data_IF_278792313722
#
_entry.id   IF_278792313722
#
_cell.length_a   1.000
_cell.length_b   1.000
_cell.length_c   1.000
_cell.angle_alpha   90.00
_cell.angle_beta   90.00
_cell.angle_gamma   90.00
#
_symmetry.space_group_name_H-M   'P 1'
#
loop_
_entity.id
_entity.type
_entity.pdbx_description
1 polymer ?
#
# COMPACT_ATOMS: atom_id res chain seq x y z
N UNK A 1 8.42 1.17 17.42
CA UNK A 1 8.87 1.31 16.26
C UNK A 1 7.90 1.85 15.62
N UNK A 2 8.03 3.39 15.46
CA UNK A 2 6.76 4.19 14.73
C UNK A 2 6.84 4.41 12.90
N UNK A 3 6.28 3.17 12.54
CA UNK A 3 6.22 2.75 11.12
C UNK A 3 5.64 4.10 10.23
N UNK A 4 5.06 5.22 11.19
CA UNK A 4 4.31 6.52 10.62
C UNK A 4 4.82 7.45 9.54
N UNK A 5 6.27 7.43 9.26
CA UNK A 5 7.00 7.93 8.67
C UNK A 5 7.68 7.58 7.11
N UNK A 6 7.32 5.96 6.99
CA UNK A 6 7.42 5.18 5.67
C UNK A 6 6.34 5.50 4.37
N UNK A 7 7.19 5.79 3.14
CA UNK A 7 6.78 6.35 1.96
C UNK A 7 7.26 4.88 0.89
N UNK A 8 6.19 4.17 0.65
CA UNK A 8 6.06 3.20 -0.37
C UNK A 8 6.17 4.02 -1.79
N UNK A 9 6.23 3.39 -2.78
CA UNK A 9 6.20 3.29 -4.14
C UNK A 9 4.65 2.79 -5.04
N UNK A 10 4.63 2.73 -6.16
CA UNK A 10 3.92 2.12 -6.98
C UNK A 10 3.60 0.93 -7.24
N UNK A 11 5.33 0.35 -7.12
CA UNK A 11 5.81 -1.08 -7.31
C UNK A 11 5.28 -1.41 -5.99
N UNK A 12 5.70 -1.21 -4.93
CA UNK A 12 5.49 -1.93 -3.63
C UNK A 12 4.09 -2.20 -2.97
N UNK A 13 3.71 -0.69 -3.18
CA UNK A 13 1.79 -1.27 -2.82
C UNK A 13 1.31 -2.12 -4.30
N UNK A 14 1.27 -2.29 -4.97
CA UNK A 14 0.74 -3.08 -6.03
C UNK A 14 0.75 -4.57 -5.44
N UNK A 15 2.43 -4.25 -5.59
CA UNK A 15 2.78 -6.35 -4.96
C UNK A 15 1.88 -6.20 -3.34
N UNK A 16 1.75 -5.50 -2.21
CA UNK A 16 1.44 -5.44 -1.09
C UNK A 16 -0.03 -5.82 -1.04
N UNK A 17 -1.53 -5.24 -2.09
CA UNK A 17 -2.26 -5.47 -2.33
C UNK A 17 -2.66 -6.65 -3.31
N UNK A 18 -1.71 -7.12 -3.88
CA UNK A 18 -1.91 -8.02 -4.87
C UNK A 18 -2.64 -7.55 -6.24
N UNK A 19 -2.87 -6.71 -6.60
CA UNK A 19 -3.53 -6.26 -7.79
C UNK A 19 -2.40 -5.50 -8.66
N UNK A 20 -2.78 -5.18 -9.95
CA UNK A 20 -2.48 -4.74 -11.32
C UNK A 20 -2.01 -3.42 -11.10
N UNK A 21 -0.99 -3.06 -11.78
CA UNK A 21 -0.63 -1.12 -11.59
C UNK A 21 -1.82 -0.66 -12.54
N UNK A 22 -2.62 -1.13 -12.74
CA UNK A 22 -3.82 -0.37 -13.48
C UNK A 22 -4.86 -0.72 -12.72
N UNK A 23 -4.61 -1.63 -11.81
CA UNK A 23 -6.05 -1.59 -10.48
C UNK A 23 -5.78 -0.34 -9.64
N UNK A 24 -4.22 -0.76 -9.29
CA UNK A 24 -3.28 0.66 -8.37
C UNK A 24 -4.42 2.08 -9.19
N UNK A 25 -4.17 2.09 -10.59
CA UNK A 25 -4.11 3.61 -10.74
C UNK A 25 -6.15 3.91 -10.62
N UNK A 26 -6.66 3.13 -10.85
CA UNK A 26 -7.79 3.02 -10.67
C UNK A 26 -8.47 3.11 -9.36
N UNK A 27 -7.54 2.66 -8.32
CA UNK A 27 -7.94 3.50 -6.81
C UNK A 27 -7.48 4.60 -6.33
N UNK A 28 -6.53 5.20 -7.13
CA UNK A 28 -6.19 6.52 -7.36
C UNK A 28 -7.36 7.53 -7.69
N UNK A 29 -7.76 7.06 -8.96
CA UNK A 29 -8.49 7.84 -9.89
C UNK A 29 -9.95 7.78 -9.56
N UNK A 30 -10.35 6.82 -8.42
CA UNK A 30 -11.84 6.84 -7.78
C UNK A 30 -11.00 7.33 -6.58
N UNK A 31 -10.37 7.58 -6.14
CA UNK A 31 -10.24 8.52 -4.12
C UNK A 31 -10.18 7.29 -3.36
N UNK A 32 -10.40 6.15 -3.68
CA UNK A 32 -10.54 5.05 -2.73
C UNK A 32 -8.84 4.71 -2.00
N UNK A 33 -7.61 5.40 -2.62
CA UNK A 33 -6.65 4.81 -1.73
C UNK A 33 -5.61 6.15 -1.52
N UNK A 34 -5.50 6.93 -0.68
CA UNK A 34 -4.41 8.19 -0.60
C UNK A 34 -3.29 8.03 -1.56
N UNK A 35 -2.67 8.95 -2.08
CA UNK A 35 -1.56 9.03 -2.43
C UNK A 35 -0.48 10.49 -2.38
N UNK A 36 1.05 10.51 -2.00
CA UNK A 36 1.57 11.65 -2.38
C UNK A 36 1.91 12.04 -3.35
N UNK A 37 1.77 13.37 -4.33
CA UNK A 37 2.70 13.31 -5.78
C UNK A 37 3.78 14.05 -4.76
N UNK A 38 5.08 13.79 -5.26
CA UNK A 38 6.32 14.84 -5.11
C UNK A 38 6.29 15.27 -6.22
N UNK A 39 6.20 14.50 -7.30
CA UNK A 39 6.64 15.49 -8.79
C UNK A 39 5.92 14.53 -9.73
N UNK A 40 5.70 14.98 -10.80
CA UNK A 40 4.80 14.58 -11.90
C UNK A 40 4.63 13.24 -12.46
N UNK A 41 5.82 12.66 -12.18
CA UNK A 41 6.10 10.93 -12.37
C UNK A 41 6.77 10.36 -11.07
N UNK A 42 6.33 10.65 -9.56
CA UNK A 42 6.88 10.17 -8.50
C UNK A 42 5.70 10.39 -7.95
N UNK A 43 4.90 9.14 -7.74
CA UNK A 43 4.14 9.09 -6.68
C UNK A 43 4.31 8.25 -5.26
N UNK A 44 4.07 8.55 -4.62
CA UNK A 44 4.41 7.79 -3.27
C UNK A 44 2.85 7.69 -1.96
N UNK A 45 3.03 6.70 -0.81
CA UNK A 45 2.38 6.31 -0.65
C UNK A 45 2.83 6.12 0.77
N UNK A 46 2.10 6.92 1.99
CA UNK A 46 2.12 6.18 3.36
C UNK A 46 2.00 4.92 3.47
N UNK A 47 2.96 4.16 4.43
CA UNK A 47 2.12 2.55 4.79
C UNK A 47 1.27 2.58 5.71
N UNK A 48 0.49 3.74 6.55
CA UNK A 48 -0.55 3.98 7.22
C UNK A 48 -1.63 4.06 6.34
N UNK A 49 -1.58 4.35 5.10
CA UNK A 49 -2.76 4.93 4.39
C UNK A 49 -3.44 3.54 3.42
N UNK A 50 -2.17 2.74 3.39
CA UNK A 50 -2.11 1.15 2.63
C UNK A 50 -2.70 0.51 3.59
N UNK A 51 -2.31 0.25 4.78
CA UNK A 51 -3.00 -0.36 6.12
C UNK A 51 -3.90 -0.10 6.33
N UNK A 52 -4.54 1.27 6.49
CA UNK A 52 -5.70 1.33 6.48
C UNK A 52 -7.04 1.17 5.20
N UNK A 53 -6.54 0.95 4.18
CA UNK A 53 -7.24 0.94 2.76
C UNK A 53 -7.25 -0.68 3.01
N UNK A 54 -6.27 -1.25 3.68
CA UNK A 54 -6.47 -2.85 3.62
C UNK A 54 -7.38 -3.60 4.80
N UNK A 55 -7.66 -3.16 6.03
CA UNK A 55 -8.29 -2.96 7.00
C UNK A 55 -9.53 -2.62 6.40
N UNK A 56 -9.96 -1.67 5.38
CA UNK A 56 -11.03 -1.37 5.36
C UNK A 56 -11.95 -2.34 3.88
N UNK A 57 -11.08 -2.54 3.55
CA UNK A 57 -11.07 -4.18 2.49
C UNK A 57 -11.26 -5.08 3.20
N UNK A 58 -12.54 -6.01 3.04
CA UNK A 58 -13.23 -6.98 4.05
C UNK A 58 -12.17 -8.35 3.75
N UNK A 59 -10.95 -8.09 3.65
CA UNK A 59 -10.38 -9.16 3.19
C UNK A 59 -10.34 -10.52 4.14
N UNK A 60 -10.47 -11.39 3.41
CA UNK A 60 -10.72 -12.97 4.07
C UNK A 60 -9.73 -13.43 4.96
N UNK A 61 -10.25 -13.59 6.03
CA UNK A 61 -9.08 -14.15 7.01
C UNK A 61 -7.64 -14.80 6.76
N UNK A 62 -7.49 -15.58 5.13
CA UNK A 62 -6.68 -15.96 4.99
C UNK A 62 -5.74 -14.93 4.10
N UNK A 63 -5.71 -13.75 4.04
CA UNK A 63 -5.15 -12.68 3.05
C UNK A 63 -4.29 -12.03 4.21
N UNK A 64 -4.79 -11.77 5.69
CA UNK A 64 -4.44 -11.15 6.62
C UNK A 64 -2.67 -11.80 7.24
N UNK A 65 -2.49 -13.00 6.81
CA UNK A 65 -1.48 -13.06 7.21
C UNK A 65 -0.28 -13.39 6.40
N UNK A 66 -0.89 -13.56 5.12
CA UNK A 66 0.24 -13.02 3.85
C UNK A 66 0.79 -11.42 3.92
N UNK A 67 -0.85 -10.50 4.11
CA UNK A 67 -0.57 -9.18 4.30
C UNK A 67 0.56 -8.66 5.57
N UNK A 68 0.41 -9.37 6.40
CA UNK A 68 1.16 -9.37 7.17
C UNK A 68 2.80 -9.55 7.30
N UNK A 69 2.70 -11.02 6.62
CA UNK A 69 4.16 -11.30 6.33
C UNK A 69 4.84 -10.57 5.11
N UNK A 70 3.84 -10.08 4.46
CA UNK A 70 4.72 -9.27 3.75
C UNK A 70 4.68 -7.41 3.62
N UNK A 71 4.15 -7.12 4.67
CA UNK A 71 4.00 -6.07 5.73
C UNK A 71 5.70 -5.81 6.58
N UNK A 72 5.74 -6.80 6.85
CA UNK A 72 7.03 -7.91 7.88
C UNK A 72 8.26 -7.20 7.09
N UNK A 73 8.01 -8.43 5.68
CA UNK A 73 9.61 -8.19 4.58
C UNK A 73 9.72 -6.68 3.92
N UNK A 74 8.73 -5.64 4.12
CA UNK A 74 9.13 -4.54 3.62
C UNK A 74 9.33 -3.65 4.85
N UNK A 75 9.15 -3.94 5.88
CA UNK A 75 9.27 -3.08 6.81
C UNK A 75 11.25 -3.80 7.94
N UNK A 76 11.05 -4.77 7.32
CA UNK A 76 12.44 -5.24 8.23
C UNK A 76 13.51 -4.88 6.94
N UNK A 77 13.28 -4.93 5.74
CA UNK A 77 14.63 -4.95 4.83
C UNK A 77 15.27 -3.25 4.30
N UNK A 78 14.88 -2.97 5.33
CA UNK A 78 15.53 -0.99 5.20
C UNK A 78 17.29 -1.28 6.55
#
# INVERSE_FOLDING_TARGET
MDNSNLFLDSKAVAAILMVSKRTLQNYRSEGKLVFYKISPKTIRYRVEDVVDFLKQSNCCSYQKDRVNALIEKYTVKL
#
